data_IF_465450785581
#
_entry.id   IF_465450785581
#
_cell.length_a   1.000
_cell.length_b   1.000
_cell.length_c   1.000
_cell.angle_alpha   90.00
_cell.angle_beta   90.00
_cell.angle_gamma   90.00
#
_symmetry.space_group_name_H-M   'P 1'
#
loop_
_entity.id
_entity.type
_entity.pdbx_description
1 polymer ?
#
# COMPACT_ATOMS: atom_id res chain seq x y z
N UNK A 1 8.26 -3.74 13.74
CA UNK A 1 8.39 -5.13 12.67
C UNK A 1 9.06 -4.86 11.25
N UNK A 2 9.86 -5.28 11.12
CA UNK A 2 10.83 -5.14 9.72
C UNK A 2 9.79 -5.82 9.09
N UNK A 3 9.29 -4.65 8.11
CA UNK A 3 8.38 -5.00 6.35
C UNK A 3 9.62 -5.82 5.78
N UNK A 4 10.54 -5.92 6.03
CA UNK A 4 11.60 -6.83 4.85
C UNK A 4 11.45 -8.15 5.04
N UNK A 5 11.18 -8.53 5.80
CA UNK A 5 10.85 -10.16 5.98
C UNK A 5 10.31 -10.74 4.92
N UNK A 6 9.23 -10.48 4.08
CA UNK A 6 8.69 -10.73 3.13
C UNK A 6 9.14 -10.55 1.83
N UNK A 7 9.80 -9.53 1.32
CA UNK A 7 11.10 -9.32 0.62
C UNK A 7 11.77 -10.39 0.39
N UNK A 8 12.66 -10.03 1.72
CA UNK A 8 14.12 -11.18 2.01
C UNK A 8 13.43 -12.89 1.39
N UNK A 9 12.28 -12.95 2.02
CA UNK A 9 11.85 -14.41 1.42
C UNK A 9 11.00 -14.64 0.05
N UNK A 10 10.39 -13.33 -0.46
CA UNK A 10 10.52 -13.83 -1.84
C UNK A 10 12.06 -13.78 -3.18
N UNK A 11 12.68 -13.08 -2.37
CA UNK A 11 14.53 -12.72 -2.87
C UNK A 11 14.86 -14.30 -2.65
N UNK A 12 14.25 -15.40 -1.90
CA UNK A 12 14.59 -16.43 -1.37
C UNK A 12 13.70 -17.66 -3.03
N UNK A 13 12.84 -17.26 -3.19
CA UNK A 13 11.78 -17.83 -4.06
C UNK A 13 12.16 -17.63 -5.56
N UNK A 14 12.64 -16.42 -5.95
CA UNK A 14 13.06 -16.20 -7.47
C UNK A 14 13.87 -16.21 -7.72
N UNK A 15 14.05 -16.20 -9.13
CA UNK A 15 15.56 -17.37 -9.66
C UNK A 15 16.82 -15.64 -9.32
N UNK A 16 17.70 -16.31 -9.77
CA UNK A 16 19.45 -15.98 -8.72
C UNK A 16 19.14 -14.41 -9.65
N UNK A 17 18.51 -14.61 -11.52
CA UNK A 17 18.46 -13.59 -12.31
C UNK A 17 18.40 -12.29 -11.59
N UNK A 18 16.99 -12.40 -10.52
CA UNK A 18 16.14 -11.43 -10.46
C UNK A 18 16.79 -10.49 -8.91
N UNK A 19 17.19 -9.46 -9.59
CA UNK A 19 17.63 -8.77 -8.17
C UNK A 19 16.88 -7.84 -7.35
N UNK A 20 17.26 -7.61 -6.14
CA UNK A 20 16.40 -7.33 -5.44
C UNK A 20 16.22 -5.82 -5.87
N UNK A 21 16.47 -4.93 -6.76
CA UNK A 21 16.35 -3.51 -7.47
C UNK A 21 15.16 -4.02 -8.40
N UNK A 22 14.49 -5.29 -8.85
CA UNK A 22 13.51 -5.76 -9.53
C UNK A 22 12.60 -6.00 -8.78
N UNK A 23 12.85 -6.58 -7.75
CA UNK A 23 11.62 -6.48 -6.77
C UNK A 23 10.92 -5.18 -6.13
N UNK A 24 11.82 -4.35 -5.74
CA UNK A 24 11.31 -3.41 -5.34
C UNK A 24 10.88 -2.55 -6.47
N UNK A 25 11.26 -2.60 -7.93
CA UNK A 25 10.49 -1.90 -9.02
C UNK A 25 9.31 -2.32 -9.16
N UNK A 26 9.12 -3.60 -8.82
CA UNK A 26 7.97 -4.43 -9.23
C UNK A 26 6.75 -3.70 -8.24
N UNK A 27 6.96 -3.02 -7.10
CA UNK A 27 6.02 -2.15 -6.27
C UNK A 27 5.32 -1.41 -6.67
N UNK A 28 6.48 -0.38 -7.03
CA UNK A 28 6.17 1.08 -7.38
C UNK A 28 4.68 1.18 -8.10
N UNK A 29 4.18 0.49 -9.13
CA UNK A 29 2.75 0.91 -9.74
C UNK A 29 1.60 0.60 -8.23
N UNK A 30 1.79 -0.20 -7.14
CA UNK A 30 0.66 -0.60 -6.64
C UNK A 30 1.01 0.22 -5.34
N UNK A 31 2.54 1.14 -5.29
CA UNK A 31 2.64 2.11 -4.18
C UNK A 31 1.87 3.63 -5.03
N UNK A 32 1.85 3.26 -5.83
CA UNK A 32 1.53 4.98 -6.99
C UNK A 32 -0.34 4.86 -6.50
N UNK A 33 -0.75 3.90 -7.09
CA UNK A 33 -2.33 3.04 -7.16
C UNK A 33 -2.59 3.71 -5.59
N UNK A 34 -2.17 3.48 -4.57
CA UNK A 34 -2.44 3.30 -3.23
C UNK A 34 -2.21 4.65 -3.01
N UNK A 35 -1.72 5.58 -3.46
CA UNK A 35 -1.10 6.67 -3.05
C UNK A 35 -2.27 7.66 -3.99
N UNK A 36 -2.52 7.53 -4.76
CA UNK A 36 -3.83 7.77 -5.37
C UNK A 36 -5.06 7.95 -4.52
N UNK A 37 -5.12 6.80 -4.28
CA UNK A 37 -6.09 5.92 -3.28
C UNK A 37 -6.62 7.15 -1.99
N UNK A 38 -5.32 7.13 -1.45
CA UNK A 38 -5.15 7.62 -0.30
C UNK A 38 -5.45 9.51 -0.54
N UNK A 39 -4.50 10.07 -1.54
CA UNK A 39 -5.06 11.27 -2.07
C UNK A 39 -6.25 11.93 -2.23
N UNK A 40 -7.30 10.47 -2.85
CA UNK A 40 -8.55 10.77 -3.08
C UNK A 40 -9.23 10.55 -1.32
N UNK A 41 -8.73 9.56 -0.70
CA UNK A 41 -9.60 10.04 0.22
C UNK A 41 -9.14 11.28 1.59
N UNK A 42 -8.23 11.88 1.08
CA UNK A 42 -7.85 13.24 1.90
C UNK A 42 -8.64 14.87 1.21
N UNK A 43 -8.70 14.70 -0.44
CA UNK A 43 -9.64 15.53 -1.18
C UNK A 43 -10.82 15.44 -0.50
N UNK A 44 -11.30 14.02 -0.92
CA UNK A 44 -13.01 13.71 -0.81
C UNK A 44 -12.92 12.82 0.29
N UNK A 45 -13.25 13.68 2.04
CA UNK A 45 -12.81 12.67 2.83
C UNK A 45 -14.45 11.95 3.04
N UNK A 46 -15.81 12.55 2.41
CA UNK A 46 -16.71 11.70 2.72
C UNK A 46 -16.74 10.11 2.42
N UNK A 47 -15.70 9.73 1.28
CA UNK A 47 -15.40 8.44 0.66
C UNK A 47 -15.23 7.59 2.00
N UNK A 48 -14.76 8.41 3.06
CA UNK A 48 -14.33 7.37 4.29
C UNK A 48 -15.04 7.49 5.96
N UNK A 49 -15.30 9.26 5.93
CA UNK A 49 -16.10 9.68 6.76
C UNK A 49 -17.57 9.30 6.95
N UNK A 50 -18.76 8.94 5.62
CA UNK A 50 -19.44 9.02 5.74
C UNK A 50 -20.51 7.72 6.79
N UNK A 51 -19.40 6.47 6.98
CA UNK A 51 -19.59 5.24 7.55
C UNK A 51 -20.03 5.75 9.01
N UNK A 52 -19.19 6.57 9.75
CA UNK A 52 -18.63 6.88 10.79
C UNK A 52 -19.57 7.69 11.62
N UNK A 53 -19.84 8.86 10.54
CA UNK A 53 -20.98 9.87 10.71
C UNK A 53 -22.36 8.96 11.15
N UNK A 54 -22.50 8.86 10.35
CA UNK A 54 -23.65 7.83 10.72
C UNK A 54 -23.91 7.50 11.96
N UNK A 55 -23.21 6.48 12.11
CA UNK A 55 -22.84 5.77 13.36
C UNK A 55 -22.58 6.48 14.76
N UNK A 56 -22.59 7.77 14.56
CA UNK A 56 -22.20 8.81 15.72
C UNK A 56 -20.58 8.90 16.11
N UNK A 57 -20.02 8.11 15.46
CA UNK A 57 -18.46 8.01 16.24
C UNK A 57 -17.73 9.41 15.74
N UNK A 58 -18.24 10.50 14.69
CA UNK A 58 -17.85 11.99 14.43
C UNK A 58 -18.99 13.24 15.08
N UNK A 59 -19.38 12.75 16.06
CA UNK A 59 -20.10 13.96 16.82
C UNK A 59 -19.68 14.60 17.89
#
# INVERSE_FOLDING_TARGET
PPFGFALFYMKGTVPPSVTMGHIYRGIIPFVALQMGALALCVIFPEIVLWLPRHFGFLD
#
